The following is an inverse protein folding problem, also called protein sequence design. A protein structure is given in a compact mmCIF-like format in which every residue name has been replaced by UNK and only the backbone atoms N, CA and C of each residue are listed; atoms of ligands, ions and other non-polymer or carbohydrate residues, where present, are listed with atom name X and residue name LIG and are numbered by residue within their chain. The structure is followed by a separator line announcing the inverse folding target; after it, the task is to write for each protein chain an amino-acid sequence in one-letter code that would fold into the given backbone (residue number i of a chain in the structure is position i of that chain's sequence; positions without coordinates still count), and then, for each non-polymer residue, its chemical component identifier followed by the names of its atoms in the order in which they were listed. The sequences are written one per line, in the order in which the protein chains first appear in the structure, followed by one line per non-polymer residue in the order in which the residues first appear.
data_IF_400599685909
#
_entry.id   IF_400599685909
#
_cell.length_a   1.000
_cell.length_b   1.000
_cell.length_c   1.000
_cell.angle_alpha   90.00
_cell.angle_beta   90.00
_cell.angle_gamma   90.00
#
_symmetry.space_group_name_H-M   'P 1'
#
loop_
_entity.id
_entity.type
_entity.pdbx_description
1 polymer ?
#
# COMPACT_ATOMS: atom_id res chain seq x y z
N UNK A 1 14.85 6.10 0.26
CA UNK A 1 15.87 4.95 -0.74
C UNK A 1 14.53 3.71 -0.27
N UNK A 2 13.30 3.41 -1.23
CA UNK A 2 12.52 2.81 -1.04
C UNK A 2 13.02 1.28 -1.61
N UNK A 3 12.97 -0.07 -1.13
CA UNK A 3 13.32 -0.96 -1.81
C UNK A 3 12.47 -1.78 -2.63
N UNK A 4 12.78 -1.51 -4.32
CA UNK A 4 11.68 -1.20 -4.97
C UNK A 4 11.50 -3.40 -6.07
N UNK A 5 12.43 -4.20 -4.77
CA UNK A 5 12.22 -5.75 -5.04
C UNK A 5 11.05 -6.08 -4.29
N UNK A 6 10.92 -5.06 -3.17
CA UNK A 6 9.72 -5.26 -1.80
C UNK A 6 8.25 -4.87 -2.30
N UNK A 7 8.73 -3.77 -2.94
CA UNK A 7 7.24 -2.92 -3.79
C UNK A 7 7.05 -3.39 -4.88
N UNK A 8 7.62 -4.28 -6.21
CA UNK A 8 7.33 -5.02 -7.36
C UNK A 8 6.94 -6.36 -6.66
N UNK A 9 7.24 -6.81 -5.35
CA UNK A 9 6.65 -8.20 -4.85
C UNK A 9 5.29 -7.85 -3.78
N UNK A 10 4.97 -6.90 -3.61
CA UNK A 10 3.64 -6.32 -2.66
C UNK A 10 2.46 -6.12 -4.09
N UNK A 11 3.24 -5.11 -4.66
CA UNK A 11 2.56 -5.06 -6.07
C UNK A 11 1.75 -6.11 -6.76
N UNK A 12 2.28 -6.99 -7.21
CA UNK A 12 2.09 -8.42 -7.55
C UNK A 12 1.06 -9.67 -6.88
N UNK A 13 1.68 -9.34 -5.50
CA UNK A 13 0.34 -10.01 -4.69
C UNK A 13 -1.15 -8.79 -4.04
N UNK A 14 -0.85 -7.82 -4.25
CA UNK A 14 -2.06 -6.84 -4.19
C UNK A 14 -2.95 -7.01 -5.45
N UNK A 15 -2.08 -6.84 -6.94
CA UNK A 15 -2.68 -7.42 -8.18
C UNK A 15 -3.13 -8.44 -8.96
N UNK A 16 -2.78 -9.40 -7.91
CA UNK A 16 -3.35 -10.76 -7.32
C UNK A 16 -4.89 -10.77 -6.83
N UNK A 17 -5.08 -10.05 -5.76
CA UNK A 17 -6.03 -9.85 -5.29
C UNK A 17 -7.32 -8.64 -6.10
N UNK A 18 -6.99 -8.03 -7.26
CA UNK A 18 -7.32 -7.18 -7.48
C UNK A 18 -7.50 -5.67 -6.94
N UNK A 19 -6.19 -5.53 -6.21
CA UNK A 19 -5.96 -4.14 -5.88
C UNK A 19 -4.69 -3.13 -6.31
N UNK A 20 -4.51 -2.43 -6.99
CA UNK A 20 -3.14 -1.14 -7.21
C UNK A 20 -2.80 -1.07 -6.49
N UNK A 21 -1.51 -1.15 -6.08
CA UNK A 21 -0.47 -0.02 -4.98
C UNK A 21 0.86 0.62 -5.91
N UNK A 22 0.21 1.62 -5.03
CA UNK A 22 0.63 3.26 -5.89
C UNK A 22 1.96 3.77 -4.97
N UNK A 23 3.07 3.87 -4.97
CA UNK A 23 4.27 4.08 -4.16
C UNK A 23 4.71 5.59 -4.29
N UNK A 24 5.25 6.80 -3.57
CA UNK A 24 5.70 7.89 -4.14
C UNK A 24 6.15 8.25 -3.00
N UNK A 25 7.63 8.28 -2.96
CA UNK A 25 8.78 9.04 -2.03
C UNK A 25 8.52 10.30 -2.51
N UNK A 26 8.07 11.06 -1.36
CA UNK A 26 8.00 13.15 -1.26
C UNK A 26 8.79 13.41 0.55
N UNK A 27 9.63 14.47 -0.38
CA UNK A 27 10.51 14.93 1.15
C UNK A 27 10.70 14.24 2.16
N UNK A 28 11.09 12.91 2.11
CA UNK A 28 11.46 11.84 3.13
C UNK A 28 10.35 11.31 4.09
N UNK A 29 9.24 11.04 3.09
CA UNK A 29 8.04 10.71 3.48
C UNK A 29 7.60 9.21 2.58
N UNK A 30 7.12 8.31 2.63
CA UNK A 30 6.50 7.78 1.59
C UNK A 30 4.68 7.31 1.68
N UNK A 31 4.56 7.99 0.62
CA UNK A 31 3.25 7.65 -0.12
C UNK A 31 2.63 6.56 -0.66
N UNK A 32 1.68 5.99 0.03
CA UNK A 32 1.25 4.56 -0.43
C UNK A 32 -0.34 4.66 -0.45
N UNK A 33 -0.62 4.68 -1.44
CA UNK A 33 -1.66 4.29 -2.22
C UNK A 33 -2.34 2.84 -2.64
N UNK A 34 -3.57 2.21 -1.72
CA UNK A 34 -3.95 1.11 -2.51
C UNK A 34 -5.22 1.80 -3.07
N UNK A 35 -5.86 1.54 -3.98
CA UNK A 35 -7.17 1.64 -4.96
C UNK A 35 -7.47 0.29 -5.95
N UNK A 36 -8.79 0.09 -5.78
CA UNK A 36 -9.01 -0.56 -6.58
C UNK A 36 -8.85 -1.10 -8.03
N UNK A 37 -8.04 -2.13 -8.31
CA UNK A 37 -7.85 -2.21 -9.42
C UNK A 37 -8.86 -3.05 -10.51
N UNK A 38 -9.70 -3.76 -10.00
CA UNK A 38 -10.65 -5.00 -10.30
C UNK A 38 -12.02 -4.53 -9.65
N UNK A 39 -13.01 -4.64 -10.03
CA UNK A 39 -14.35 -4.29 -9.71
C UNK A 39 -14.66 -5.41 -8.86
N UNK A 40 -14.37 -6.95 -8.57
CA UNK A 40 -14.32 -7.83 -7.75
C UNK A 40 -13.81 -7.78 -6.59
N UNK A 41 -12.70 -7.04 -6.62
CA UNK A 41 -11.82 -6.66 -5.90
C UNK A 41 -12.62 -6.19 -3.87
N UNK A 42 -12.65 -7.25 -3.03
CA UNK A 42 -14.02 -6.41 -2.22
C UNK A 42 -12.82 -6.22 -1.17
N UNK A 43 -13.18 -4.73 -0.91
CA UNK A 43 -12.55 -3.93 0.11
C UNK A 43 -12.50 -4.34 1.32
N UNK A 44 -13.19 -5.10 1.83
CA UNK A 44 -13.25 -6.00 3.18
C UNK A 44 -12.33 -7.02 3.17
N UNK A 45 -11.50 -7.22 2.45
CA UNK A 45 -10.54 -8.50 2.40
C UNK A 45 -8.98 -7.92 2.40
N UNK A 46 -9.07 -6.49 2.47
CA UNK A 46 -7.66 -5.88 3.07
C UNK A 46 -6.89 -6.47 3.84
N UNK A 47 -6.34 -6.72 4.39
CA UNK A 47 -5.43 -6.38 5.77
C UNK A 47 -5.54 -5.20 6.93
N UNK A 48 -5.65 -4.92 7.97
CA UNK A 48 -5.60 -4.06 8.55
C UNK A 48 -4.72 -2.55 8.57
N UNK A 49 -5.16 -1.61 8.44
CA UNK A 49 -3.73 -0.96 8.24
C UNK A 49 -2.16 -1.34 9.45
N UNK A 50 -2.53 -1.16 10.34
CA UNK A 50 -1.55 -1.65 11.27
C UNK A 50 -0.52 -3.20 11.13
N UNK A 51 -0.97 -3.98 10.11
CA UNK A 51 -0.68 -5.33 9.78
C UNK A 51 0.16 -5.16 8.46
N UNK A 52 -0.73 -4.10 7.24
CA UNK A 52 0.06 -3.77 5.91
C UNK A 52 0.75 -2.96 6.03
N UNK A 53 1.23 -1.87 7.28
CA UNK A 53 2.10 -0.95 6.87
C UNK A 53 3.14 -1.76 8.35
N UNK A 54 3.28 -2.58 8.87
CA UNK A 54 4.11 -3.57 8.87
C UNK A 54 5.23 -4.47 7.84
N UNK A 55 3.85 -4.54 7.11
CA UNK A 55 4.63 -5.53 5.75
C UNK A 55 5.54 -4.49 4.84
N UNK A 56 4.70 -3.68 4.46
CA UNK A 56 5.25 -2.62 3.67
C UNK A 56 6.52 -1.99 4.89
N UNK A 57 6.61 -2.04 5.47
CA UNK A 57 7.98 -1.19 6.52
C UNK A 57 8.86 -2.48 6.20
N UNK A 58 8.75 -4.22 6.29
CA UNK A 58 9.48 -4.45 5.99
C UNK A 58 9.99 -4.77 4.68
N UNK A 59 9.23 -4.81 3.54
CA UNK A 59 9.50 -4.92 1.88
C UNK A 59 9.88 -4.02 1.71
N UNK A 60 9.87 -2.80 1.77
CA UNK A 60 9.90 -1.57 1.21
C UNK A 60 11.26 -0.68 2.03
N UNK A 61 11.72 -1.39 3.00
CA UNK A 61 12.95 -1.41 3.80
C UNK A 61 12.65 0.29 4.68
N UNK A 62 11.66 0.75 5.17
CA UNK A 62 11.07 2.31 5.19
C UNK A 62 10.68 2.29 6.55
N UNK A 63 11.00 3.17 7.32
CA UNK A 63 10.46 2.90 8.82
C UNK A 63 8.55 3.06 8.88
N UNK A 64 7.54 2.91 9.75
CA UNK A 64 6.42 2.58 9.38
C UNK A 64 5.51 4.31 9.80
N UNK A 65 6.34 5.07 10.64
CA UNK A 65 6.32 6.30 10.83
C UNK A 65 6.39 6.93 10.30
N UNK A 66 7.05 6.87 8.78
CA UNK A 66 7.07 7.68 7.61
C UNK A 66 6.53 6.93 5.79
N UNK A 67 5.75 6.24 6.39
CA UNK A 67 4.32 5.68 5.39
C UNK A 67 3.09 5.63 5.81
N UNK A 68 2.71 6.75 4.62
CA UNK A 68 1.64 7.62 4.82
C UNK A 68 0.95 6.37 3.95
N UNK A 69 -0.26 5.50 4.39
CA UNK A 69 -0.93 4.55 3.83
C UNK A 69 -2.25 4.55 3.85
N UNK A 70 -3.14 5.07 2.37
CA UNK A 70 -4.47 5.17 2.18
C UNK A 70 -4.89 4.08 1.58
N UNK A 71 -6.37 3.64 1.73
CA UNK A 71 -6.77 2.80 1.37
C UNK A 71 -8.06 2.96 0.38
N UNK A 72 -8.12 2.37 -0.43
CA UNK A 72 -9.54 2.70 -1.05
C UNK A 72 -10.68 2.93 -0.35
N UNK A 73 -11.35 3.90 -0.13
CA UNK A 73 -12.71 4.11 0.72
C UNK A 73 -12.19 5.40 1.40
N UNK A 74 -11.14 5.46 1.55
CA UNK A 74 -10.45 6.48 2.56
C UNK A 74 -10.67 7.76 2.14
N UNK A 75 -10.73 7.97 1.36
CA UNK A 75 -10.88 9.29 -0.14
C UNK A 75 -11.96 9.78 0.31
N UNK A 76 -13.24 8.98 0.69
CA UNK A 76 -14.81 8.84 0.42
C UNK A 76 -15.53 9.80 1.55
N UNK A 77 -14.66 10.27 3.05
CA UNK A 77 -14.66 11.41 3.98
C UNK A 77 -14.11 12.06 3.58
N UNK A 78 -14.81 13.34 2.52
CA UNK A 78 -14.84 14.42 2.50
C UNK A 78 -15.72 15.32 1.88
#
# INVERSE_FOLDING_TARGET
MIDQTGLAAMRTTLAADGYALDVAEEGGRVAVRISVADPAACADCLAPEPIMRGILHQSLGVPEQVIDLTYPGDDDDR
#
